data_IF_514196128252
#
_entry.id   IF_514196128252
#
_cell.length_a   1.000
_cell.length_b   1.000
_cell.length_c   1.000
_cell.angle_alpha   90.00
_cell.angle_beta   90.00
_cell.angle_gamma   90.00
#
_symmetry.space_group_name_H-M   'P 1'
#
loop_
_entity.id
_entity.type
_entity.pdbx_description
1 polymer ?
#
# COMPACT_ATOMS: atom_id res chain seq x y z
N UNK A 1 10.62 -7.92 -14.13
CA UNK A 1 9.04 -7.33 -14.17
C UNK A 1 9.12 -6.10 -15.01
N UNK A 2 7.71 -5.90 -15.75
CA UNK A 2 8.03 -4.94 -16.96
C UNK A 2 7.70 -3.74 -16.01
N UNK A 3 8.07 -2.33 -15.85
CA UNK A 3 8.39 -0.69 -15.18
C UNK A 3 7.47 -0.57 -14.30
N UNK A 4 5.62 -0.60 -15.36
CA UNK A 4 4.79 -0.83 -14.81
C UNK A 4 4.12 -1.29 -13.67
N UNK A 5 4.80 -2.83 -13.74
CA UNK A 5 3.96 -3.24 -13.05
C UNK A 5 4.95 -3.83 -11.88
N UNK A 6 6.10 -3.15 -11.38
CA UNK A 6 7.09 -2.57 -10.86
C UNK A 6 6.86 -1.25 -9.78
N UNK A 7 6.46 -0.75 -10.61
CA UNK A 7 5.91 0.63 -9.61
C UNK A 7 4.97 0.60 -8.84
N UNK A 8 4.02 -0.22 -9.69
CA UNK A 8 2.78 -0.68 -8.83
C UNK A 8 2.92 -1.73 -7.42
N UNK A 9 3.83 -2.61 -7.65
CA UNK A 9 4.40 -3.42 -6.76
C UNK A 9 5.71 -2.31 -5.43
N UNK A 10 6.05 -1.43 -6.27
CA UNK A 10 6.83 -1.11 -4.94
C UNK A 10 5.88 0.27 -4.11
N UNK A 11 4.23 0.57 -4.37
CA UNK A 11 3.17 1.11 -3.61
C UNK A 11 3.11 -0.09 -2.69
N UNK A 12 2.47 -1.13 -3.37
CA UNK A 12 2.06 -2.32 -2.18
C UNK A 12 3.27 -2.55 -1.14
N UNK A 13 4.24 -2.73 -1.58
CA UNK A 13 5.39 -2.64 -0.31
C UNK A 13 5.72 -1.29 0.83
N UNK A 14 5.35 -0.53 -0.09
CA UNK A 14 5.62 1.21 0.57
C UNK A 14 4.42 1.38 1.66
N UNK A 15 3.14 0.94 1.42
CA UNK A 15 1.76 1.40 1.79
C UNK A 15 0.69 0.47 1.93
N UNK A 16 0.97 -0.62 1.47
CA UNK A 16 0.08 -1.88 1.68
C UNK A 16 -0.94 -1.85 0.23
N UNK A 17 -1.37 -0.78 -0.59
CA UNK A 17 -1.88 -0.74 -1.44
C UNK A 17 -1.28 -0.73 -3.24
N UNK A 18 -2.22 -0.66 -4.18
CA UNK A 18 -1.75 -0.22 -5.39
C UNK A 18 -2.31 1.21 -5.70
N UNK A 19 -2.82 1.47 -4.70
CA UNK A 19 -3.45 2.92 -4.86
C UNK A 19 -3.36 3.58 -3.75
N UNK A 20 -2.38 4.45 -2.99
CA UNK A 20 -2.66 4.61 -1.81
C UNK A 20 -3.48 5.79 -1.37
N UNK A 21 -4.26 5.65 -0.15
CA UNK A 21 -4.76 6.99 0.47
C UNK A 21 -4.12 8.58 0.26
N UNK A 22 -4.67 9.26 -0.10
CA UNK A 22 -4.06 10.74 -0.91
C UNK A 22 -5.45 11.76 0.04
N UNK A 23 -4.92 12.97 0.35
CA UNK A 23 -5.51 13.88 0.95
C UNK A 23 -6.64 14.55 0.16
N UNK A 24 -6.89 14.48 -1.07
CA UNK A 24 -7.66 14.71 -2.11
C UNK A 24 -8.99 13.74 -1.55
N UNK A 25 -8.76 11.84 -1.56
CA UNK A 25 -9.68 11.16 -0.81
C UNK A 25 -9.60 11.09 0.14
N UNK A 26 -8.98 11.42 1.64
CA UNK A 26 -9.48 11.72 2.74
C UNK A 26 -10.45 13.45 3.34
N UNK A 27 -10.01 14.22 2.13
CA UNK A 27 -11.01 15.57 2.38
C UNK A 27 -12.29 14.92 1.81
N UNK A 28 -12.27 14.29 0.59
CA UNK A 28 -13.79 13.82 -0.32
C UNK A 28 -14.88 12.39 1.14
N UNK A 29 -13.74 11.83 1.30
CA UNK A 29 -14.09 10.98 2.76
C UNK A 29 -15.10 11.92 3.80
N UNK A 30 -14.19 12.59 4.44
CA UNK A 30 -14.77 13.95 5.28
C UNK A 30 -16.33 15.00 4.61
N UNK A 31 -16.02 15.12 3.30
CA UNK A 31 -17.22 15.72 2.53
C UNK A 31 -18.65 14.73 2.97
N UNK A 32 -18.33 13.78 2.57
CA UNK A 32 -19.51 12.19 2.87
C UNK A 32 -19.77 12.08 4.10
N UNK A 33 -19.15 12.20 4.99
CA UNK A 33 -19.49 12.30 6.88
C UNK A 33 -18.43 10.27 6.83
N UNK A 34 -17.74 10.44 6.55
CA UNK A 34 -16.99 8.89 6.31
C UNK A 34 -15.71 9.29 7.50
N UNK A 35 -15.25 8.21 8.20
CA UNK A 35 -13.74 8.68 8.51
C UNK A 35 -12.67 8.92 7.70
N UNK A 36 -11.91 9.54 7.73
CA UNK A 36 -11.18 10.12 6.35
C UNK A 36 -10.02 8.89 6.36
N UNK A 37 -9.53 8.25 7.35
CA UNK A 37 -8.90 7.09 6.99
C UNK A 37 -9.67 6.01 7.27
N UNK A 38 -10.03 5.04 6.20
CA UNK A 38 -10.87 4.02 5.99
C UNK A 38 -9.73 3.26 6.83
N UNK A 39 -10.78 1.79 7.14
CA UNK A 39 -10.31 0.77 8.19
C UNK A 39 -9.54 -0.43 7.30
N UNK A 40 -8.31 0.04 7.11
CA UNK A 40 -7.09 -0.81 5.86
C UNK A 40 -5.62 -0.88 6.60
N UNK A 41 -4.71 -1.55 5.62
CA UNK A 41 -3.72 -1.48 6.13
C UNK A 41 -3.09 0.03 6.09
N UNK A 42 -2.99 0.73 5.80
CA UNK A 42 -2.58 2.22 6.11
C UNK A 42 -3.00 3.13 7.26
N UNK A 43 -3.80 2.35 7.77
CA UNK A 43 -4.81 3.29 9.23
C UNK A 43 -3.73 2.81 10.38
N UNK A 44 -3.05 0.87 9.94
CA UNK A 44 -2.74 0.29 11.32
C UNK A 44 -1.24 0.02 10.84
N UNK A 45 -0.38 0.83 11.36
CA UNK A 45 1.20 0.23 11.12
C UNK A 45 1.45 -1.06 11.26
N UNK A 46 0.98 -2.12 12.36
CA UNK A 46 1.31 -3.28 12.72
C UNK A 46 0.62 -4.14 11.51
N UNK A 47 -0.08 -3.80 10.45
CA UNK A 47 -0.90 -4.68 10.01
C UNK A 47 0.13 -4.41 8.43
N UNK A 48 0.55 -3.42 8.37
CA UNK A 48 1.29 -2.54 7.37
C UNK A 48 3.06 -3.77 7.41
N UNK A 49 3.66 -3.87 8.77
CA UNK A 49 4.43 -4.61 9.03
C UNK A 49 4.55 -6.01 9.02
N UNK A 50 3.34 -6.75 8.95
CA UNK A 50 2.78 -8.29 8.85
C UNK A 50 2.90 -8.63 7.37
N UNK A 51 2.23 -7.33 6.88
CA UNK A 51 2.20 -7.51 5.15
C UNK A 51 3.04 -7.56 4.69
N UNK A 52 4.77 -6.58 5.08
CA UNK A 52 5.92 -6.74 4.61
C UNK A 52 6.88 -7.92 4.80
N UNK A 53 6.37 -8.82 6.07
CA UNK A 53 7.25 -9.73 6.62
C UNK A 53 6.45 -11.17 5.68
N UNK A 54 5.26 -11.01 5.03
CA UNK A 54 4.72 -12.11 4.34
C UNK A 54 5.22 -11.70 2.74
N UNK A 55 5.13 -10.62 2.70
CA UNK A 55 6.34 -10.03 0.92
C UNK A 55 7.48 -10.99 1.22
N UNK A 56 8.32 -10.44 1.90
CA UNK A 56 9.43 -10.89 1.96
C UNK A 56 9.75 -12.60 2.07
N UNK A 57 8.56 -13.20 3.04
CA UNK A 57 8.88 -14.34 3.15
C UNK A 57 8.19 -15.35 1.93
N UNK A 58 7.69 -14.59 0.95
CA UNK A 58 7.46 -15.02 -1.03
C UNK A 58 8.71 -14.41 -1.28
N UNK A 59 9.51 -13.92 -0.96
CA UNK A 59 10.64 -13.45 -1.80
C UNK A 59 9.96 -12.02 -2.72
N UNK A 60 9.28 -11.66 -2.57
CA UNK A 60 8.21 -10.31 -3.26
C UNK A 60 9.48 -8.80 -3.31
N UNK A 61 9.61 -9.29 -2.76
CA UNK A 61 10.46 -7.76 -2.30
C UNK A 61 11.89 -7.73 -3.61
N UNK A 62 12.51 -8.75 -3.36
CA UNK A 62 13.53 -9.34 -4.44
C UNK A 62 13.10 -9.19 -5.81
N UNK A 63 12.14 -10.14 -6.36
CA UNK A 63 11.36 -10.24 -7.59
C UNK A 63 10.80 -8.53 -8.28
N UNK A 64 10.64 -7.90 -7.22
CA UNK A 64 10.47 -6.43 -7.27
C UNK A 64 11.72 -5.90 -7.28
N UNK A 65 12.81 -5.93 -7.02
CA UNK A 65 14.51 -5.56 -7.36
C UNK A 65 15.19 -5.95 -8.83
N UNK A 66 14.95 -6.98 -8.93
CA UNK A 66 15.46 -7.34 -10.06
C UNK A 66 15.16 -6.73 -11.44
N UNK A 67 15.72 -5.57 -11.90
CA UNK A 67 16.01 -4.85 -13.19
C UNK A 67 15.50 -5.76 -14.13
#
# INVERSE_FOLDING_TARGET
MRPEHRRVSEMVIECGHAVPLDEETKKKREELGLDPIPETVQKYPEALEELKTLLKTCKFDKLVAEK
#
